data_IF_929220378432
#
_entry.id   IF_929220378432
#
_cell.length_a   1.000
_cell.length_b   1.000
_cell.length_c   1.000
_cell.angle_alpha   90.00
_cell.angle_beta   90.00
_cell.angle_gamma   90.00
#
_symmetry.space_group_name_H-M   'P 1'
#
loop_
_entity.id
_entity.type
_entity.pdbx_description
1 polymer ?
#
# COMPACT_ATOMS: atom_id res chain seq x y z
N UNK A 1 13.46 -23.47 17.97
CA UNK A 1 12.71 -22.66 16.62
C UNK A 1 13.85 -21.75 16.42
N UNK A 2 14.32 -21.88 14.62
CA UNK A 2 14.74 -20.98 14.33
C UNK A 2 13.36 -19.56 13.90
N UNK A 3 13.79 -18.59 14.59
CA UNK A 3 12.74 -17.75 14.22
C UNK A 3 12.62 -17.20 13.13
N UNK A 4 11.99 -17.00 12.21
CA UNK A 4 11.81 -16.10 10.80
C UNK A 4 11.98 -15.45 11.21
N UNK A 5 12.95 -14.31 10.45
CA UNK A 5 13.55 -13.43 10.64
C UNK A 5 12.27 -12.17 10.26
N UNK A 6 11.80 -12.19 10.21
CA UNK A 6 10.09 -11.31 9.92
C UNK A 6 9.01 -11.81 10.05
N UNK A 7 8.23 -11.79 11.04
CA UNK A 7 6.63 -12.35 11.50
C UNK A 7 6.40 -11.15 11.98
N UNK A 8 5.39 -10.31 11.48
CA UNK A 8 4.87 -9.29 11.78
C UNK A 8 3.30 -9.14 12.54
N UNK A 9 3.00 -8.78 13.22
CA UNK A 9 1.89 -9.02 14.36
C UNK A 9 0.88 -8.90 13.47
N UNK A 10 -0.33 -9.78 13.39
CA UNK A 10 -1.69 -9.32 12.97
C UNK A 10 -2.65 -8.55 13.18
N UNK A 11 -3.34 -7.58 12.66
CA UNK A 11 -4.42 -6.89 13.20
C UNK A 11 -6.16 -7.85 13.30
N UNK A 12 -6.22 -7.76 14.65
CA UNK A 12 -7.92 -8.48 14.62
C UNK A 12 -8.80 -7.59 14.75
N UNK A 13 -8.32 -6.19 14.48
CA UNK A 13 -10.00 -5.28 13.29
C UNK A 13 -9.99 -5.40 11.79
N UNK A 14 -8.74 -5.59 11.05
CA UNK A 14 -8.73 -6.26 9.90
C UNK A 14 -7.94 -7.40 9.73
N UNK A 15 -8.62 -8.46 9.59
CA UNK A 15 -8.17 -10.04 10.27
C UNK A 15 -7.36 -10.95 8.51
N UNK A 16 -7.64 -10.02 7.09
CA UNK A 16 -7.84 -11.03 5.96
C UNK A 16 -6.66 -10.46 5.46
N UNK A 17 -5.36 -11.36 5.44
CA UNK A 17 -4.35 -10.90 4.42
C UNK A 17 -4.32 -11.91 3.38
N UNK A 18 -3.87 -11.67 2.51
CA UNK A 18 -3.59 -12.71 1.15
C UNK A 18 -2.38 -12.02 0.23
N UNK A 19 -1.57 -13.27 0.00
CA UNK A 19 -0.59 -12.98 -0.95
C UNK A 19 -0.89 -13.36 -2.48
N UNK A 20 -2.49 -13.34 -2.72
CA UNK A 20 -2.34 -13.83 -4.17
C UNK A 20 -1.95 -12.99 -5.19
N UNK A 21 -2.39 -11.64 -5.16
CA UNK A 21 -1.51 -10.28 -6.01
C UNK A 21 -0.23 -10.37 -5.71
N UNK A 22 -0.31 -9.91 -4.73
CA UNK A 22 1.63 -9.35 -4.40
C UNK A 22 2.58 -10.46 -4.21
N UNK A 23 2.30 -11.68 -4.41
CA UNK A 23 3.23 -13.02 -4.67
C UNK A 23 3.35 -13.38 -6.35
N UNK A 24 2.65 -12.61 -6.80
CA UNK A 24 3.30 -12.18 -8.10
C UNK A 24 4.72 -11.72 -8.57
N UNK A 25 3.86 -10.48 -7.54
CA UNK A 25 5.41 -9.00 -7.78
C UNK A 25 6.48 -9.46 -6.76
N UNK A 26 6.20 -10.12 -5.53
CA UNK A 26 7.33 -10.38 -4.26
C UNK A 26 7.12 -12.04 -4.45
N UNK A 27 7.53 -12.86 -5.01
CA UNK A 27 7.61 -14.11 -5.19
C UNK A 27 8.15 -14.71 -3.70
N UNK A 28 9.45 -14.07 -3.62
CA UNK A 28 10.49 -14.59 -2.90
C UNK A 28 10.48 -14.11 -1.56
N UNK A 29 10.86 -14.28 -0.14
CA UNK A 29 11.19 -13.95 0.96
C UNK A 29 11.80 -12.48 0.47
N UNK A 30 11.28 -11.18 1.57
CA UNK A 30 12.13 -9.97 1.63
C UNK A 30 13.40 -10.01 2.64
N UNK A 31 14.64 -9.39 2.52
CA UNK A 31 15.83 -9.46 3.62
C UNK A 31 15.61 -8.44 4.49
N UNK A 32 16.18 -8.60 5.44
CA UNK A 32 15.60 -7.74 6.71
C UNK A 32 16.31 -6.41 6.59
N UNK A 33 16.87 -5.83 5.46
CA UNK A 33 17.62 -4.89 4.92
C UNK A 33 16.35 -4.06 4.11
N UNK A 34 15.25 -5.04 3.33
CA UNK A 34 14.16 -4.52 2.59
C UNK A 34 13.21 -4.25 3.87
N UNK A 35 13.09 -4.89 4.64
CA UNK A 35 12.26 -4.48 5.78
C UNK A 35 11.94 -3.54 6.45
N UNK A 36 13.60 -3.06 6.80
CA UNK A 36 13.86 -1.65 7.62
C UNK A 36 14.43 -0.85 6.67
N UNK A 37 14.56 -0.32 5.72
CA UNK A 37 15.05 0.90 4.91
C UNK A 37 14.18 0.62 3.63
N UNK A 38 14.18 -0.37 2.99
CA UNK A 38 13.14 -0.51 1.98
C UNK A 38 12.09 -0.65 1.77
N UNK A 39 11.52 -1.76 0.98
CA UNK A 39 10.26 -1.85 0.51
C UNK A 39 8.98 -1.64 1.75
N UNK A 40 9.28 -2.56 2.36
CA UNK A 40 8.25 -2.70 3.54
C UNK A 40 7.98 -1.42 4.11
N UNK A 41 9.23 -1.08 4.61
CA UNK A 41 9.75 0.30 5.74
C UNK A 41 8.85 1.86 5.03
N UNK A 42 9.17 1.87 3.95
CA UNK A 42 8.64 2.67 3.15
C UNK A 42 7.63 3.28 1.97
N UNK A 43 7.10 1.76 1.90
CA UNK A 43 6.32 2.02 0.68
C UNK A 43 4.16 1.50 1.33
N UNK A 44 5.08 0.75 2.70
CA UNK A 44 3.30 0.72 3.77
C UNK A 44 2.68 1.78 4.00
N UNK A 45 3.54 3.09 4.54
CA UNK A 45 3.13 4.39 4.92
C UNK A 45 2.69 4.59 3.65
N UNK A 46 3.46 4.74 2.78
CA UNK A 46 2.99 5.35 1.27
C UNK A 46 1.38 4.99 0.73
N UNK A 47 1.47 3.29 0.94
CA UNK A 47 -0.34 2.87 0.53
C UNK A 47 -1.14 3.69 2.02
N UNK A 48 -0.88 3.54 3.13
CA UNK A 48 -2.09 4.23 4.23
C UNK A 48 -1.99 5.78 3.43
N UNK A 49 -1.10 6.14 3.43
CA UNK A 49 -1.63 8.05 2.83
C UNK A 49 -2.30 8.03 1.47
N UNK A 50 -2.11 7.09 0.79
CA UNK A 50 -2.87 6.94 -0.51
C UNK A 50 -4.14 6.59 -0.32
N UNK A 51 -4.74 5.84 0.76
CA UNK A 51 -5.86 5.61 1.10
C UNK A 51 -7.14 6.87 1.46
N UNK A 52 -6.03 7.38 2.60
CA UNK A 52 -6.56 8.83 3.17
C UNK A 52 -6.48 9.91 2.30
N UNK A 53 -5.72 9.70 0.99
CA UNK A 53 -5.90 10.66 -0.22
C UNK A 53 -6.87 10.75 -1.05
N UNK A 54 -7.41 9.63 -1.06
CA UNK A 54 -8.51 8.67 -1.80
C UNK A 54 -9.79 9.32 -1.12
N UNK A 55 -9.76 9.31 0.27
CA UNK A 55 -10.49 10.36 1.22
C UNK A 55 -11.71 9.16 1.43
N UNK A 56 -11.11 7.93 1.77
CA UNK A 56 -12.42 6.46 1.32
C UNK A 56 -11.72 6.30 3.54
N UNK A 57 -11.47 6.95 4.08
CA UNK A 57 -10.99 7.57 5.33
C UNK A 57 -10.59 7.59 5.99
N UNK A 58 -9.98 8.29 7.54
CA UNK A 58 -9.06 9.23 7.54
C UNK A 58 -7.54 8.33 8.47
N UNK A 59 -6.56 8.37 8.95
CA UNK A 59 -6.00 8.13 9.99
C UNK A 59 -6.11 7.35 10.90
N UNK A 60 -6.82 7.74 11.69
CA UNK A 60 -7.78 7.34 12.70
C UNK A 60 -8.74 5.59 12.37
N UNK A 61 -8.85 5.40 11.08
CA UNK A 61 -8.90 4.31 10.82
C UNK A 61 -8.19 2.83 11.34
N UNK A 62 -6.81 3.08 11.26
CA UNK A 62 -5.97 2.27 11.10
C UNK A 62 -5.69 1.59 12.66
N UNK A 63 -4.94 0.04 12.82
CA UNK A 63 -5.25 -0.42 13.93
C UNK A 63 -3.93 -0.28 14.55
N UNK A 64 -3.29 0.69 15.07
CA UNK A 64 -2.67 1.15 16.17
C UNK A 64 -1.71 -0.09 17.25
N UNK A 65 -2.27 -0.89 17.34
CA UNK A 65 -1.59 -2.50 17.90
C UNK A 65 -0.57 -2.92 16.97
N UNK A 66 -0.85 -2.85 15.70
CA UNK A 66 0.19 -3.05 15.17
C UNK A 66 0.97 -2.30 14.07
N UNK A 67 2.40 -2.76 13.70
CA UNK A 67 3.35 -1.88 13.00
C UNK A 67 2.77 -1.61 11.64
N UNK A 68 2.29 -2.51 10.81
CA UNK A 68 1.74 -2.54 9.50
C UNK A 68 0.35 -3.20 9.28
N UNK A 69 -0.17 -2.07 8.57
CA UNK A 69 -1.66 -2.45 8.53
C UNK A 69 -1.97 -2.65 7.03
N UNK A 70 -0.81 -2.41 6.04
CA UNK A 70 -1.84 -2.83 4.91
C UNK A 70 -0.59 -3.64 4.36
N UNK A 71 0.67 -3.95 4.70
CA UNK A 71 1.45 -4.48 3.96
C UNK A 71 2.60 -5.28 4.71
N UNK A 72 2.54 -5.81 5.83
CA UNK A 72 2.78 -7.06 6.44
C UNK A 72 3.68 -8.04 5.98
N UNK A 73 4.97 -8.60 6.80
CA UNK A 73 5.76 -10.06 6.23
C UNK A 73 5.12 -11.00 7.29
N UNK A 74 4.67 -12.17 6.98
CA UNK A 74 4.79 -13.42 7.84
C UNK A 74 5.58 -14.02 7.11
N UNK A 75 6.91 -14.70 7.95
CA UNK A 75 7.83 -15.56 7.36
C UNK A 75 8.36 -15.11 6.01
N UNK A 76 8.63 -13.75 6.32
CA UNK A 76 9.34 -12.87 5.45
C UNK A 76 8.91 -13.10 4.14
N UNK A 77 7.38 -13.38 3.99
CA UNK A 77 6.91 -12.78 2.69
C UNK A 77 5.64 -11.85 2.91
N UNK A 78 5.95 -11.27 1.81
CA UNK A 78 4.55 -10.03 1.80
C UNK A 78 3.40 -10.70 1.62
N UNK A 79 2.50 -9.93 2.35
CA UNK A 79 0.80 -10.10 2.08
C UNK A 79 0.31 -8.77 2.27
N UNK A 80 -1.14 -8.72 1.34
CA UNK A 80 -1.59 -7.16 1.12
C UNK A 80 -2.89 -7.47 2.39
N UNK A 81 -2.80 -6.59 3.31
CA UNK A 81 -3.95 -6.50 3.83
C UNK A 81 -5.49 -6.60 3.26
N UNK A 82 -5.94 -7.63 2.90
CA UNK A 82 -7.47 -7.85 1.99
C UNK A 82 -9.12 -7.18 2.64
N UNK A 83 -8.72 -7.21 3.94
CA UNK A 83 -9.78 -6.20 4.99
C UNK A 83 -9.85 -4.62 4.66
N UNK A 84 -8.65 -4.12 4.58
CA UNK A 84 -8.55 -2.78 3.97
C UNK A 84 -9.15 -2.84 2.78
N UNK A 85 -8.08 -3.31 1.65
CA UNK A 85 -8.75 -3.40 0.07
C UNK A 85 -10.22 -3.55 0.24
N UNK A 86 -10.92 -4.38 0.93
CA UNK A 86 -12.24 -4.15 0.69
C UNK A 86 -13.10 -3.64 1.14
N UNK A 87 -12.59 -3.33 2.13
CA UNK A 87 -12.96 -1.39 3.09
C UNK A 87 -13.33 0.00 1.97
N UNK A 88 -11.92 -0.27 1.18
CA UNK A 88 -11.70 0.65 -0.22
C UNK A 88 -12.90 0.80 -0.94
N UNK A 89 -13.09 -1.08 -1.26
CA UNK A 89 -13.83 -0.95 -2.39
C UNK A 89 -15.71 -0.35 -1.79
N UNK A 90 -15.84 -0.87 -0.65
CA UNK A 90 -17.62 -0.68 0.27
C UNK A 90 -17.19 0.83 -0.05
N UNK A 91 -16.31 1.69 -0.18
CA UNK A 91 -16.85 2.96 -0.02
C UNK A 91 -16.63 3.94 -0.77
N UNK A 92 -15.51 3.45 -1.62
CA UNK A 92 -15.83 4.25 -3.13
C UNK A 92 -17.04 4.15 -4.21
N UNK A 93 -17.90 4.81 -4.23
CA UNK A 93 -19.43 5.02 -5.03
C UNK A 93 -19.04 4.11 -6.27
N UNK A 94 -19.86 2.65 -6.83
CA UNK A 94 -19.35 2.53 -7.60
C UNK A 94 -18.77 1.20 -7.72
N UNK A 95 -18.02 1.04 -6.72
CA UNK A 95 -17.48 -0.14 -6.30
C UNK A 95 -18.16 -1.29 -5.07
N UNK A 96 -17.49 -2.50 -5.30
CA UNK A 96 -17.33 -3.51 -3.83
C UNK A 96 -16.63 -4.00 -3.50
N UNK A 97 -16.59 -5.15 -2.60
CA UNK A 97 -16.01 -5.85 -1.60
C UNK A 97 -15.64 -7.12 -2.89
N UNK A 98 -16.28 -7.19 -3.87
CA UNK A 98 -16.20 -8.30 -4.74
C UNK A 98 -15.55 -8.16 -5.75
N UNK A 99 -16.43 -6.60 -6.40
CA UNK A 99 -15.20 -6.05 -7.63
C UNK A 99 -13.61 -6.31 -7.05
N UNK A 100 -13.13 -5.55 -5.49
CA UNK A 100 -12.00 -5.98 -5.13
C UNK A 100 -11.45 -7.43 -5.32
N UNK A 101 -12.20 -8.51 -4.38
CA UNK A 101 -11.68 -9.35 -4.76
C UNK A 101 -11.68 -10.39 -5.88
N UNK A 102 -12.30 -9.70 -6.90
CA UNK A 102 -11.89 -9.81 -8.30
C UNK A 102 -10.69 -9.81 -8.52
N UNK A 103 -10.16 -8.18 -8.25
CA UNK A 103 -9.23 -7.88 -8.77
C UNK A 103 -8.35 -8.82 -8.34
N UNK A 104 -7.85 -8.94 -7.06
CA UNK A 104 -7.01 -9.18 -6.57
C UNK A 104 -6.95 -11.02 -6.09
N UNK A 105 -7.91 -11.60 -6.51
CA UNK A 105 -7.97 -12.75 -6.14
C UNK A 105 -8.24 -14.30 -7.85
N UNK A 106 -8.91 -13.22 -8.40
CA UNK A 106 -9.10 -13.64 -9.41
C UNK A 106 -10.20 -14.56 -9.54
N UNK A 107 -10.51 -15.94 -9.95
CA UNK A 107 -11.56 -16.70 -9.52
C UNK A 107 -10.96 -17.87 -8.78
N UNK A 108 -10.25 -17.72 -7.77
CA UNK A 108 -9.86 -18.11 -6.59
C UNK A 108 -11.37 -18.64 -5.69
N UNK A 109 -11.15 -20.28 -5.56
CA UNK A 109 -12.10 -20.50 -4.59
C UNK A 109 -11.72 -20.46 -3.04
N UNK A 110 -12.96 -20.32 -1.90
CA UNK A 110 -12.48 -20.58 -0.81
C UNK A 110 -12.31 -18.89 0.25
N UNK A 111 -12.25 -18.22 -0.66
CA UNK A 111 -12.42 -16.35 -0.53
C UNK A 111 -13.71 -16.33 0.55
N UNK A 112 -13.53 -15.86 2.01
CA UNK A 112 -14.13 -15.67 3.27
C UNK A 112 -14.96 -14.44 2.55
N UNK A 113 -16.17 -14.39 2.70
CA UNK A 113 -17.43 -13.23 2.46
C UNK A 113 -16.94 -11.99 3.26
N UNK A 114 -17.25 -11.14 2.46
CA UNK A 114 -17.02 -10.12 3.20
C UNK A 114 -17.97 -9.59 4.36
N UNK A 115 -19.43 -10.10 4.38
CA UNK A 115 -20.27 -10.27 5.34
C UNK A 115 -19.61 -10.64 6.42
N UNK A 116 -18.83 -11.69 6.44
CA UNK A 116 -17.99 -12.26 7.85
C UNK A 116 -16.85 -11.58 8.59
N UNK A 117 -16.49 -10.62 7.63
CA UNK A 117 -15.53 -9.93 8.64
C UNK A 117 -16.25 -8.11 8.59
N UNK A 118 -17.75 -8.08 8.56
CA UNK A 118 -17.74 -6.64 8.29
C UNK A 118 -17.78 -5.86 9.57
N UNK A 119 -17.48 -4.81 9.50
CA UNK A 119 -17.63 -4.03 11.07
C UNK A 119 -18.91 -3.07 10.74
N UNK A 120 -18.89 -2.48 12.14
CA UNK A 120 -20.30 -1.97 12.22
C UNK A 120 -19.86 -0.66 11.50
N UNK A 121 -18.55 -0.11 11.44
CA UNK A 121 -18.08 1.49 10.82
C UNK A 121 -17.91 1.47 9.53
N UNK A 122 -17.94 0.02 8.88
CA UNK A 122 -17.34 -0.01 7.13
C UNK A 122 -18.48 0.52 6.82
N UNK A 123 -19.83 0.69 6.84
CA UNK A 123 -20.42 1.97 6.45
C UNK A 123 -20.71 3.54 6.38
N UNK A 124 -20.40 3.93 6.15
CA UNK A 124 -20.40 5.61 6.35
C UNK A 124 -20.63 6.21 5.65
N UNK A 125 -21.75 6.88 5.63
CA UNK A 125 -21.97 7.69 4.51
C UNK A 125 -21.26 9.16 4.51
N UNK A 126 -20.38 9.41 5.14
CA UNK A 126 -19.39 10.73 5.01
C UNK A 126 -18.19 10.26 4.16
N UNK A 127 -17.42 9.43 4.30
CA UNK A 127 -16.78 8.98 3.74
C UNK A 127 -16.89 8.12 2.37
N UNK A 128 -18.17 8.10 2.26
CA UNK A 128 -18.54 7.67 0.75
C UNK A 128 -18.65 8.96 0.06
N UNK A 129 -19.48 9.85 0.92
CA UNK A 129 -19.43 10.99 0.07
C UNK A 129 -17.98 11.84 -0.33
N UNK A 130 -17.56 11.92 0.78
CA UNK A 130 -15.64 12.28 0.48
C UNK A 130 -15.06 11.51 -1.04
N UNK A 131 -14.86 10.18 -0.51
CA UNK A 131 -14.55 9.07 -1.59
C UNK A 131 -14.97 9.61 -3.16
N UNK A 132 -16.74 9.87 -3.12
CA UNK A 132 -17.59 10.16 -4.04
C UNK A 132 -16.85 11.56 -5.01
N UNK A 133 -16.45 12.34 -4.21
CA UNK A 133 -15.69 13.76 -4.73
C UNK A 133 -14.83 13.49 -4.90
N UNK A 134 -13.77 12.74 -4.23
CA UNK A 134 -12.21 12.31 -4.73
C UNK A 134 -12.65 11.73 -6.61
N UNK A 135 -13.12 10.49 -6.58
CA UNK A 135 -13.20 9.89 -7.46
C UNK A 135 -14.13 10.98 -8.77
N UNK A 136 -15.35 11.95 -9.03
CA UNK A 136 -15.40 12.69 -9.95
C UNK A 136 -14.45 13.89 -9.86
N UNK A 137 -13.44 14.17 -8.90
CA UNK A 137 -12.24 15.40 -9.06
C UNK A 137 -11.00 14.59 -9.72
N UNK A 138 -10.56 13.68 -9.19
CA UNK A 138 -9.57 13.10 -8.90
C UNK A 138 -9.42 11.92 -10.02
N UNK A 139 -10.36 11.05 -10.57
CA UNK A 139 -10.05 10.31 -11.50
C UNK A 139 -11.43 10.14 -12.71
N UNK A 140 -12.17 10.60 -12.87
CA UNK A 140 -13.13 11.42 -13.52
C UNK A 140 -13.06 12.96 -14.22
N UNK A 141 -12.28 13.72 -13.35
CA UNK A 141 -12.25 14.81 -13.77
C UNK A 141 -10.88 15.25 -14.01
N UNK A 142 -9.90 14.09 -13.71
CA UNK A 142 -8.67 14.61 -14.16
C UNK A 142 -8.11 14.71 -15.82
N UNK A 143 -7.41 15.91 -15.83
CA UNK A 143 -6.98 16.30 -17.45
C UNK A 143 -5.86 16.09 -17.56
N UNK A 144 -4.90 15.79 -16.71
CA UNK A 144 -3.53 15.57 -16.56
C UNK A 144 -2.66 14.60 -15.44
N UNK A 145 -1.20 13.98 -15.59
CA UNK A 145 -0.59 13.77 -14.80
C UNK A 145 0.58 14.53 -14.40
N UNK A 146 0.36 15.71 -13.94
CA UNK A 146 1.88 16.65 -13.96
C UNK A 146 3.03 16.43 -12.66
N UNK A 147 1.77 15.87 -11.54
CA UNK A 147 2.34 15.30 -10.44
C UNK A 147 3.20 14.31 -10.51
N UNK A 148 2.84 13.24 -11.69
CA UNK A 148 3.87 11.91 -12.02
C UNK A 148 4.73 12.07 -12.70
N UNK A 149 4.96 13.72 -13.80
CA UNK A 149 5.86 14.00 -14.51
C UNK A 149 6.65 14.82 -13.94
N UNK A 150 6.08 15.60 -12.47
CA UNK A 150 7.53 15.36 -11.38
C UNK A 150 7.82 14.79 -10.73
N UNK A 151 7.62 14.02 -10.34
CA UNK A 151 8.18 12.23 -10.21
C UNK A 151 9.59 11.50 -10.87
N UNK A 152 8.96 11.69 -11.67
CA UNK A 152 9.72 11.37 -12.85
C UNK A 152 10.64 12.28 -13.26
N UNK A 153 10.87 13.36 -13.17
CA UNK A 153 11.85 14.34 -13.22
C UNK A 153 12.80 14.27 -12.09
N UNK A 154 12.31 14.12 -10.87
CA UNK A 154 12.99 14.01 -9.79
C UNK A 154 13.71 12.43 -10.07
N UNK A 155 13.06 11.64 -9.93
CA UNK A 155 13.58 9.91 -9.84
C UNK A 155 14.89 10.16 -10.98
N UNK A 156 14.80 10.65 -12.70
CA UNK A 156 15.62 10.75 -13.24
C UNK A 156 17.00 11.31 -12.90
N UNK A 157 16.71 12.76 -12.08
CA UNK A 157 17.97 14.01 -11.74
C UNK A 157 18.54 12.56 -10.58
N UNK A 158 18.20 12.16 -9.76
CA UNK A 158 18.57 11.03 -8.80
C UNK A 158 19.18 10.04 -9.49
N UNK A 159 19.22 9.82 -10.49
CA UNK A 159 19.62 8.54 -11.08
C UNK A 159 21.10 9.03 -12.00
N UNK A 160 20.64 10.33 -12.75
CA UNK A 160 22.10 11.47 -13.25
C UNK A 160 23.17 11.61 -12.37
N UNK A 161 22.64 11.81 -10.80
CA UNK A 161 23.48 12.52 -9.79
C UNK A 161 23.61 11.04 -8.81
N UNK A 162 23.90 9.83 -9.49
CA UNK A 162 24.47 8.88 -8.68
C UNK A 162 25.70 8.81 -8.78
N UNK A 163 26.11 8.78 -7.82
CA UNK A 163 27.83 8.65 -7.08
C UNK A 163 27.96 7.28 -7.83
N UNK A 164 29.73 7.03 -7.77
CA UNK A 164 30.27 5.75 -7.82
C UNK A 164 29.89 4.92 -6.50
N UNK A 165 28.93 4.30 -6.81
CA UNK A 165 28.20 3.35 -5.84
C UNK A 165 30.01 2.35 -5.22
N UNK A 166 30.31 2.19 -5.99
CA UNK A 166 31.65 1.07 -5.59
C UNK A 166 32.47 1.82 -5.33
N UNK A 167 32.77 2.83 -4.42
CA UNK A 167 33.69 4.43 -3.75
C UNK A 167 33.23 4.16 -2.44
N UNK A 168 32.19 3.97 -2.16
CA UNK A 168 30.90 4.78 -0.82
C UNK A 168 31.20 3.48 -0.01
N UNK A 169 31.71 3.89 1.46
CA UNK A 169 31.68 2.73 2.46
C UNK A 169 30.28 2.33 2.99
N UNK A 170 29.88 1.25 3.73
CA UNK A 170 28.44 0.41 4.19
C UNK A 170 27.79 1.77 4.29
N UNK A 171 29.07 2.32 5.65
CA UNK A 171 28.17 3.82 6.63
C UNK A 171 27.46 4.81 4.77
N UNK A 172 27.85 5.14 4.35
CA UNK A 172 27.55 5.95 3.08
C UNK A 172 26.55 5.79 2.12
N UNK A 173 26.67 4.13 1.90
CA UNK A 173 25.65 3.45 1.33
C UNK A 173 24.38 3.46 1.97
N UNK A 174 24.16 3.23 3.85
CA UNK A 174 23.27 2.60 4.27
C UNK A 174 22.58 4.56 4.45
N UNK A 175 23.05 5.51 4.47
CA UNK A 175 22.88 6.82 4.88
C UNK A 175 22.33 7.25 3.76
N UNK A 176 22.85 7.02 2.37
CA UNK A 176 22.14 7.07 0.96
C UNK A 176 20.74 6.48 0.79
N UNK A 177 20.80 5.01 0.97
CA UNK A 177 19.42 4.50 1.37
C UNK A 177 18.36 5.28 2.08
N UNK A 178 18.62 5.38 3.31
CA UNK A 178 17.32 6.36 4.40
C UNK A 178 17.17 7.68 4.02
N UNK A 179 18.31 8.50 2.92
CA UNK A 179 17.71 9.67 2.10
C UNK A 179 16.96 9.56 1.73
N UNK A 180 16.63 8.56 1.11
CA UNK A 180 15.21 8.30 0.10
C UNK A 180 13.49 7.78 0.43
N UNK A 181 14.00 8.16 2.00
CA UNK A 181 12.49 7.38 2.96
C UNK A 181 10.91 8.28 2.14
N UNK A 182 11.52 9.55 2.40
CA UNK A 182 10.64 10.59 2.42
C UNK A 182 10.30 10.57 0.94
N UNK A 183 10.86 10.47 -0.18
CA UNK A 183 10.31 10.41 -1.41
C UNK A 183 9.68 9.23 -1.63
N UNK A 184 10.38 8.22 -1.12
CA UNK A 184 9.81 6.72 -1.72
C UNK A 184 7.99 6.52 -1.30
N UNK A 185 8.21 7.10 -0.07
CA UNK A 185 6.67 7.25 0.69
C UNK A 185 5.96 7.77 -0.45
N UNK A 186 5.99 8.60 -0.82
CA UNK A 186 5.28 9.68 -1.96
C UNK A 186 5.43 9.01 -3.17
N UNK A 187 6.32 8.24 -3.67
CA UNK A 187 6.41 8.23 -5.09
C UNK A 187 5.08 6.86 -4.57
N UNK A 188 5.33 5.75 -3.29
CA UNK A 188 4.22 5.31 -3.65
C UNK A 188 2.72 5.45 -3.29
N UNK A 189 3.03 6.63 -2.58
CA UNK A 189 1.54 7.11 -2.53
C UNK A 189 1.05 7.36 -3.48
N UNK A 190 1.58 8.01 -4.66
CA UNK A 190 1.20 8.24 -5.99
C UNK A 190 1.05 7.38 -6.90
N UNK A 191 1.57 6.09 -6.68
CA UNK A 191 1.61 5.11 -7.42
C UNK A 191 0.27 4.33 -7.39
N UNK A 192 -0.10 4.27 -5.46
CA UNK A 192 -1.23 3.37 -5.24
C UNK A 192 -2.72 4.23 -5.63
N UNK A 193 -2.67 5.71 -6.04
CA UNK A 193 -3.48 6.66 -6.34
C UNK A 193 -3.63 6.36 -7.66
N UNK A 194 -2.52 6.08 -8.67
CA UNK A 194 -2.38 5.87 -9.99
C UNK A 194 -3.01 5.08 -9.95
N UNK A 195 -2.97 3.27 -9.28
CA UNK A 195 -3.40 2.45 -9.89
C UNK A 195 -5.09 2.31 -9.22
N UNK A 196 -5.28 2.57 -8.08
CA UNK A 196 -6.58 2.94 -8.06
C UNK A 196 -7.34 3.84 -9.24
N UNK A 197 -6.87 4.61 -9.72
CA UNK A 197 -7.68 5.53 -10.43
C UNK A 197 -7.91 4.81 -12.03
N UNK A 198 -7.07 3.66 -12.57
CA UNK A 198 -6.63 3.30 -13.64
C UNK A 198 -7.96 1.98 -13.81
N UNK A 199 -8.38 1.95 -12.81
CA UNK A 199 -9.82 0.41 -13.40
C UNK A 199 -9.20 -1.19 -13.08
#
# INVERSE_FOLDING_TARGET
MTDWPLMDETSKLFPLYSRANVGEIFPDPITPLNASVGFQHCLEPGWRDAFVACRVWDDDLYDETVPFNVLPAFGSYLYINMSLMRLFGVRVPGMSAEAVDLQYFGDMPGIPSYESEKRDFDENPEYEEKAGAWLAEQVLGATDLAAYDTDRAEVEQIRSNRPDISTLSDTELVTRMRSFELLLRRLFKHHIEASLKSG
#
